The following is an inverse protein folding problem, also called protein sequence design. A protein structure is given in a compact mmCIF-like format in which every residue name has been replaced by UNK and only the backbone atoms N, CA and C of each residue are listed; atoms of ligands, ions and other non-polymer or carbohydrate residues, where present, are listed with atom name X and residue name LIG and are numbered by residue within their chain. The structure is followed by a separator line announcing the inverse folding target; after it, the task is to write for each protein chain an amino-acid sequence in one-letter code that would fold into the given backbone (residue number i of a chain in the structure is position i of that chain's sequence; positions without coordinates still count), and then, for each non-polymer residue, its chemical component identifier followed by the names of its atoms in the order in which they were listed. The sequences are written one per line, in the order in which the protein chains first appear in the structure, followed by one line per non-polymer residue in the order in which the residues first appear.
data_IF_989636370231
#
_entry.id   IF_989636370231
#
_cell.length_a   1.000
_cell.length_b   1.000
_cell.length_c   1.000
_cell.angle_alpha   90.00
_cell.angle_beta   90.00
_cell.angle_gamma   90.00
#
_symmetry.space_group_name_H-M   'P 1'
#
loop_
_entity.id
_entity.type
_entity.pdbx_description
1 polymer ?
#
# COMPACT_ATOMS: atom_id res chain seq x y z
N UNK A 1 -19.23 -6.02 -7.85
CA UNK A 1 -17.99 -6.37 -8.02
C UNK A 1 -17.08 -5.11 -7.02
N UNK A 2 -16.32 -5.19 -6.13
CA UNK A 2 -15.87 -4.15 -6.10
C UNK A 2 -13.63 -4.40 -5.83
N UNK A 3 -13.11 -4.31 -6.22
CA UNK A 3 -12.13 -4.21 -6.19
C UNK A 3 -10.74 -3.05 -5.40
N UNK A 4 -10.37 -3.20 -4.61
CA UNK A 4 -9.77 -2.57 -3.36
C UNK A 4 -8.12 -2.41 -4.14
N UNK A 5 -7.12 -1.68 -3.75
CA UNK A 5 -5.99 -2.00 -4.01
C UNK A 5 -5.34 -1.37 -2.87
N UNK A 6 -4.97 -1.80 -2.13
CA UNK A 6 -4.48 -1.24 -0.28
C UNK A 6 -3.21 -1.10 -0.33
N UNK A 7 -2.70 -0.04 -0.74
CA UNK A 7 -0.89 0.28 -1.07
C UNK A 7 0.04 1.42 0.24
N UNK A 8 0.92 1.49 0.16
CA UNK A 8 1.47 2.45 0.73
C UNK A 8 2.94 1.79 1.47
N UNK A 9 3.91 2.62 1.54
CA UNK A 9 5.39 2.28 2.11
C UNK A 9 5.28 1.27 3.65
N UNK A 10 6.20 0.22 3.50
CA UNK A 10 6.23 -0.83 4.49
C UNK A 10 6.13 0.00 5.90
N UNK A 11 5.34 -1.31 6.79
CA UNK A 11 5.20 -0.33 8.14
C UNK A 11 4.32 0.53 7.92
N UNK A 12 3.25 1.15 7.23
CA UNK A 12 2.32 2.35 7.18
C UNK A 12 0.80 2.00 7.96
N UNK A 13 1.06 0.55 8.19
CA UNK A 13 0.01 -0.28 9.58
C UNK A 13 -0.91 -0.56 8.56
N UNK A 14 -0.53 -0.96 6.82
CA UNK A 14 -1.52 -1.50 5.96
C UNK A 14 -2.42 -2.86 6.62
N UNK A 15 -1.44 -3.83 6.43
CA UNK A 15 -2.14 -4.92 7.27
C UNK A 15 -2.96 -4.82 8.93
N UNK A 16 -2.60 -4.16 9.50
CA UNK A 16 -3.61 -4.28 10.42
C UNK A 16 -5.12 -3.81 10.43
N UNK A 17 -5.13 -2.76 9.86
CA UNK A 17 -6.10 -1.33 9.34
C UNK A 17 -6.95 -2.65 8.24
N UNK A 18 -6.18 -3.39 7.13
CA UNK A 18 -6.88 -4.01 6.39
C UNK A 18 -7.69 -5.37 7.07
N UNK A 19 -6.84 -6.25 7.86
CA UNK A 19 -7.58 -7.23 8.80
C UNK A 19 -9.04 -6.89 9.18
N UNK A 20 -9.00 -5.47 9.54
CA UNK A 20 -10.68 -4.66 10.30
C UNK A 20 -11.44 -4.67 9.21
N UNK A 21 -11.34 -4.03 7.82
CA UNK A 21 -12.27 -3.98 6.84
C UNK A 21 -13.37 -4.89 6.44
N UNK A 22 -14.53 -4.44 6.14
CA UNK A 22 -15.23 -4.91 5.67
C UNK A 22 -15.15 -5.77 4.28
N UNK A 23 -14.55 -7.25 4.09
CA UNK A 23 -14.23 -7.92 3.05
C UNK A 23 -13.07 -8.55 2.70
N UNK A 24 -12.85 -9.23 1.60
CA UNK A 24 -12.13 -10.06 1.86
C UNK A 24 -10.50 -9.69 1.64
N UNK A 25 -10.01 -10.12 1.87
CA UNK A 25 -8.97 -9.52 2.23
C UNK A 25 -7.34 -10.82 1.90
N UNK A 26 -6.77 -10.14 0.28
CA UNK A 26 -5.88 -11.16 0.23
C UNK A 26 -4.42 -10.37 0.05
N UNK A 27 -3.51 -11.34 1.06
CA UNK A 27 -2.13 -10.25 1.14
C UNK A 27 -1.31 -11.04 -0.20
N UNK A 28 -1.23 -9.36 -0.87
CA UNK A 28 -0.14 -9.97 -2.20
C UNK A 28 0.90 -10.54 -2.10
N UNK A 29 1.63 -10.40 -1.06
CA UNK A 29 3.12 -11.01 -0.76
C UNK A 29 2.85 -13.01 -0.60
N UNK A 30 1.73 -12.87 0.04
CA UNK A 30 1.50 -14.46 0.48
C UNK A 30 0.41 -15.44 -0.50
N UNK A 31 -0.08 -14.46 -1.58
CA UNK A 31 -0.17 -14.90 -2.71
C UNK A 31 0.70 -15.28 -4.11
N UNK A 32 1.53 -14.06 -4.11
CA UNK A 32 2.88 -14.13 -4.62
C UNK A 32 3.46 -15.51 -4.66
N UNK A 33 3.83 -15.90 -3.19
CA UNK A 33 4.60 -16.75 -2.85
C UNK A 33 3.94 -18.41 -3.04
N UNK A 34 2.80 -18.55 -2.75
CA UNK A 34 2.21 -19.76 -2.94
C UNK A 34 1.44 -19.84 -4.43
N UNK A 35 1.25 -19.18 -5.53
CA UNK A 35 2.05 -18.90 -6.52
C UNK A 35 2.89 -19.20 -6.98
N UNK A 36 4.15 -19.36 -6.78
CA UNK A 36 5.19 -19.30 -7.38
C UNK A 36 5.49 -18.40 -8.54
N UNK A 37 5.14 -17.41 -7.88
CA UNK A 37 5.55 -15.74 -8.54
C UNK A 37 6.24 -14.61 -7.75
N UNK A 38 7.04 -15.37 -7.11
CA UNK A 38 8.94 -15.28 -6.62
C UNK A 38 9.94 -15.49 -7.57
N UNK A 39 10.20 -14.31 -8.07
CA UNK A 39 11.83 -14.72 -9.26
C UNK A 39 12.81 -14.66 -8.38
N UNK A 40 12.99 -14.64 -7.38
CA UNK A 40 14.23 -13.94 -6.35
C UNK A 40 13.98 -13.51 -5.23
N UNK A 41 15.39 -12.89 -4.69
CA UNK A 41 15.47 -11.84 -3.61
C UNK A 41 16.49 -11.26 -3.70
N UNK A 42 16.36 -9.72 -4.04
CA UNK A 42 17.32 -8.89 -3.92
C UNK A 42 18.09 -8.90 -3.17
N UNK A 43 19.28 -9.28 -2.80
CA UNK A 43 20.52 -9.89 -2.22
C UNK A 43 21.44 -8.30 -1.02
N UNK A 44 20.70 -7.24 -2.24
CA UNK A 44 21.50 -6.12 -1.56
C UNK A 44 20.21 -5.28 -0.33
N UNK A 45 19.51 -5.76 -0.47
CA UNK A 45 18.15 -4.91 -0.19
C UNK A 45 17.37 -6.24 0.82
N UNK A 46 17.17 -7.28 0.27
CA UNK A 46 16.47 -8.50 0.98
C UNK A 46 15.28 -8.42 0.77
N UNK A 47 14.47 -7.87 -0.28
CA UNK A 47 12.71 -7.78 -0.79
C UNK A 47 13.04 -9.14 -1.62
N UNK A 48 11.60 -10.03 -1.34
CA UNK A 48 11.59 -10.89 -2.69
C UNK A 48 10.89 -10.09 -3.79
N UNK A 49 11.41 -10.29 -5.27
CA UNK A 49 11.15 -9.86 -6.39
C UNK A 49 9.89 -11.36 -6.99
N UNK A 50 8.99 -9.99 -7.53
CA UNK A 50 7.49 -10.51 -7.56
C UNK A 50 7.43 -10.25 -8.76
N UNK A 51 7.06 -11.44 -9.60
CA UNK A 51 6.61 -11.35 -10.99
C UNK A 51 4.99 -10.88 -11.35
N UNK A 52 5.12 -9.24 -11.42
CA UNK A 52 3.85 -8.59 -11.29
C UNK A 52 3.21 -8.87 -12.14
N UNK A 53 3.75 -9.11 -13.58
CA UNK A 53 2.80 -9.72 -14.96
C UNK A 53 2.29 -10.70 -14.45
N UNK A 54 2.59 -11.81 -13.77
CA UNK A 54 1.74 -13.02 -13.64
C UNK A 54 0.66 -12.94 -12.57
N UNK A 55 1.22 -12.54 -11.35
CA UNK A 55 0.46 -12.23 -10.15
C UNK A 55 -0.76 -11.13 -10.81
N UNK A 56 -0.55 -10.40 -11.51
CA UNK A 56 -1.38 -9.10 -12.36
C UNK A 56 -2.85 -10.24 -12.63
N UNK A 57 -2.19 -11.35 -13.84
CA UNK A 57 -3.44 -12.40 -14.84
C UNK A 57 -3.94 -12.72 -13.16
N UNK A 58 -3.48 -13.33 -12.41
CA UNK A 58 -4.23 -14.09 -11.02
C UNK A 58 -5.03 -13.48 -10.43
N UNK A 59 -4.26 -12.14 -10.46
CA UNK A 59 -5.51 -11.38 -9.66
C UNK A 59 -6.67 -11.08 -10.38
N UNK A 60 -6.50 -10.75 -11.46
CA UNK A 60 -7.86 -10.32 -12.69
C UNK A 60 -8.59 -11.32 -13.01
N UNK A 61 -8.18 -12.85 -12.82
CA UNK A 61 -9.01 -14.04 -12.68
C UNK A 61 -9.90 -14.39 -11.37
N UNK A 62 -9.02 -13.72 -9.90
CA UNK A 62 -9.71 -13.64 -8.67
C UNK A 62 -10.98 -12.51 -8.58
N UNK A 63 -10.29 -11.49 -9.38
CA UNK A 63 -11.87 -10.83 -9.26
C UNK A 63 -12.96 -10.97 -10.50
N UNK A 64 -12.82 -11.24 -11.40
CA UNK A 64 -13.88 -12.05 -12.46
C UNK A 64 -14.68 -12.81 -12.10
N UNK A 65 -13.87 -13.74 -11.03
CA UNK A 65 -14.84 -14.84 -10.34
C UNK A 65 -15.38 -14.81 -8.93
N UNK A 66 -15.38 -13.43 -8.51
CA UNK A 66 -15.70 -13.15 -7.02
C UNK A 66 -17.09 -12.03 -6.89
N UNK A 67 -17.99 -12.37 -6.08
CA UNK A 67 -19.08 -11.74 -6.28
C UNK A 67 -18.92 -10.46 -4.94
N UNK A 68 -17.60 -10.81 -4.29
CA UNK A 68 -17.42 -10.29 -2.76
C UNK A 68 -16.83 -9.11 -3.19
N UNK A 69 -16.43 -8.05 -2.23
CA UNK A 69 -15.53 -7.02 -2.20
C UNK A 69 -14.22 -7.63 -1.74
N UNK A 70 -13.24 -7.60 -2.75
CA UNK A 70 -12.09 -8.29 -2.80
C UNK A 70 -10.79 -7.09 -1.94
N UNK A 71 -10.04 -7.14 -1.06
CA UNK A 71 -9.10 -6.23 -0.49
C UNK A 71 -7.67 -6.63 -0.46
N UNK A 72 -7.24 -6.16 -1.95
CA UNK A 72 -5.11 -6.72 -2.05
C UNK A 72 -4.43 -5.60 -2.03
N UNK A 73 -4.31 -6.49 -0.50
CA UNK A 73 -3.11 -5.80 0.45
C UNK A 73 -2.25 -6.05 0.01
N UNK A 74 -0.69 -5.05 0.10
CA UNK A 74 0.79 -5.26 0.02
C UNK A 74 1.47 -3.43 -0.55
N UNK A 75 2.62 -3.60 -0.51
CA UNK A 75 3.48 -2.25 -0.91
C UNK A 75 3.38 -2.32 -2.51
N UNK A 76 3.12 -3.11 -3.08
CA UNK A 76 3.16 -3.49 -4.58
C UNK A 76 1.90 -3.65 -5.39
N UNK A 77 0.78 -3.36 -4.17
CA UNK A 77 -0.35 -3.67 -5.07
C UNK A 77 -0.71 -3.45 -6.16
N UNK A 78 -0.80 -1.65 -5.86
CA UNK A 78 -1.12 -0.81 -6.84
C UNK A 78 -0.60 -0.97 -8.45
N UNK A 79 0.63 -1.62 -8.31
CA UNK A 79 1.06 -2.13 -9.50
C UNK A 79 0.52 -3.18 -10.43
N UNK A 80 -0.63 -3.84 -10.11
CA UNK A 80 -1.48 -4.87 -10.26
C UNK A 80 -2.48 -4.10 -11.37
N UNK A 81 -3.28 -4.94 -12.33
CA UNK A 81 -4.49 -4.29 -13.00
C UNK A 81 -5.83 -4.89 -12.44
N UNK A 82 -6.83 -3.87 -12.27
CA UNK A 82 -8.17 -4.69 -11.94
C UNK A 82 -8.29 -3.84 -10.67
N UNK A 83 -8.04 -2.52 -10.49
CA UNK A 83 -8.71 -1.68 -9.68
C UNK A 83 -9.86 -1.00 -9.47
N UNK A 84 -11.13 -1.07 -8.60
CA UNK A 84 -11.78 0.05 -8.81
C UNK A 84 -11.63 0.92 -7.73
N UNK A 85 -10.88 0.68 -7.01
CA UNK A 85 -10.04 2.31 -6.19
C UNK A 85 -8.79 1.30 -5.79
N UNK A 86 -7.83 2.39 -5.44
CA UNK A 86 -6.54 2.24 -5.35
C UNK A 86 -6.68 3.48 -3.84
N UNK A 87 -6.14 2.83 -3.05
CA UNK A 87 -5.98 3.77 -1.39
C UNK A 87 -4.40 3.54 -0.81
N UNK A 88 -3.89 4.74 -1.04
CA UNK A 88 -2.79 4.73 -0.77
C UNK A 88 -2.27 5.13 0.71
N UNK A 89 -1.68 4.51 1.80
CA UNK A 89 -1.92 5.32 2.92
C UNK A 89 -0.49 5.74 3.65
N UNK A 90 -0.36 7.14 3.96
CA UNK A 90 0.55 7.96 4.22
C UNK A 90 0.63 8.02 5.48
N UNK A 91 1.85 8.01 5.59
CA UNK A 91 2.40 8.49 7.42
C UNK A 91 3.49 9.23 7.44
N UNK A 92 3.73 10.24 8.32
CA UNK A 92 4.24 11.05 8.98
C UNK A 92 5.98 10.23 8.81
N UNK A 93 7.09 10.23 8.25
CA UNK A 93 8.53 9.38 8.72
C UNK A 93 8.76 9.45 9.87
N UNK A 94 8.75 10.24 10.91
CA UNK A 94 9.09 10.35 12.17
C UNK A 94 8.47 9.39 12.70
N UNK A 95 7.21 8.82 12.57
CA UNK A 95 6.11 8.00 13.15
C UNK A 95 6.63 6.28 12.20
N UNK A 96 6.99 6.56 10.93
CA UNK A 96 7.44 5.71 10.09
C UNK A 96 9.11 4.62 10.44
N UNK A 97 9.64 5.87 11.17
CA UNK A 97 10.69 5.49 11.58
C UNK A 97 10.65 4.46 12.90
N UNK A 98 9.98 5.11 13.37
CA UNK A 98 9.61 4.40 14.79
C UNK A 98 9.29 2.71 14.32
N UNK A 99 8.46 2.81 13.85
CA UNK A 99 7.89 1.26 13.25
C UNK A 99 8.65 0.09 12.98
N UNK A 100 9.96 0.88 11.65
CA UNK A 100 10.49 -0.01 11.12
C UNK A 100 11.87 0.04 12.32
N UNK A 101 11.93 0.82 13.13
CA UNK A 101 13.20 0.58 13.96
C UNK A 101 12.81 -0.89 15.02
N UNK A 102 11.56 -0.55 15.41
CA UNK A 102 10.93 -1.71 16.33
C UNK A 102 10.33 -3.18 15.50
N UNK A 103 10.74 -3.10 13.52
CA UNK A 103 10.80 -4.26 13.30
C UNK A 103 12.40 -5.16 13.10
N UNK A 104 13.24 -4.46 13.50
CA UNK A 104 15.06 -4.52 13.20
C UNK A 104 15.03 -4.44 11.88
N UNK A 105 14.71 -3.41 10.77
CA UNK A 105 14.66 -3.11 9.88
C UNK A 105 16.81 -2.88 9.94
N UNK A 106 17.56 -2.80 8.63
CA UNK A 106 18.72 -2.41 8.69
C UNK A 106 18.50 -0.78 8.44
N UNK A 107 19.73 -0.25 9.13
CA UNK A 107 19.52 1.72 9.00
C UNK A 107 19.16 2.20 7.23
N UNK A 108 20.19 1.11 6.35
CA UNK A 108 20.10 1.55 4.88
C UNK A 108 18.61 1.30 4.71
N UNK A 109 17.83 0.37 5.17
CA UNK A 109 16.42 0.13 4.89
C UNK A 109 15.35 1.42 5.15
N UNK A 110 15.45 1.29 6.46
CA UNK A 110 15.26 2.73 7.09
C UNK A 110 15.41 3.65 6.16
N UNK A 111 16.23 4.17 5.82
CA UNK A 111 16.64 5.15 5.15
C UNK A 111 15.97 5.37 4.27
N UNK A 112 15.75 4.44 3.18
CA UNK A 112 15.23 3.73 1.82
C UNK A 112 14.06 4.36 1.85
N UNK A 113 13.34 3.71 3.14
CA UNK A 113 11.55 3.46 3.38
C UNK A 113 10.85 4.79 3.63
N UNK A 114 11.95 5.69 4.33
CA UNK A 114 11.58 6.84 4.65
C UNK A 114 11.40 8.18 3.83
N UNK A 115 12.60 8.13 2.70
CA UNK A 115 12.52 8.58 1.99
C UNK A 115 11.51 8.13 0.45
N UNK A 116 11.39 7.48 0.17
CA UNK A 116 10.27 7.02 -0.30
C UNK A 116 8.71 7.15 0.17
N UNK A 117 8.99 7.05 1.54
CA UNK A 117 7.20 7.97 2.15
C UNK A 117 7.48 9.51 1.99
N UNK A 118 9.04 10.22 2.20
CA UNK A 118 8.65 11.61 2.16
C UNK A 118 8.36 11.93 0.34
N UNK A 119 8.70 11.52 -0.27
CA UNK A 119 8.79 11.57 -1.72
C UNK A 119 7.28 11.09 -2.27
N UNK A 120 6.42 10.39 -1.58
CA UNK A 120 5.29 9.86 -2.34
C UNK A 120 5.55 8.87 -2.84
N UNK A 121 6.00 8.16 -3.38
CA UNK A 121 6.46 7.08 -4.38
C UNK A 121 5.16 6.41 -4.77
N UNK A 122 4.95 5.60 -3.50
CA UNK A 122 3.67 4.83 -3.36
C UNK A 122 2.21 5.81 -4.20
N UNK A 123 2.51 6.93 -3.94
CA UNK A 123 1.08 8.11 -4.30
C UNK A 123 1.54 8.38 -5.98
N UNK A 124 3.02 8.48 -6.21
CA UNK A 124 2.93 8.92 -7.10
C UNK A 124 2.78 7.73 -8.37
N UNK A 125 3.06 6.67 -8.35
CA UNK A 125 3.00 5.22 -9.04
C UNK A 125 1.93 5.22 -9.17
N UNK A 126 0.58 5.07 -7.63
CA UNK A 126 -0.52 5.12 -8.21
C UNK A 126 -0.99 5.60 -9.05
N UNK A 127 -1.05 6.81 -8.89
CA UNK A 127 -1.95 8.19 -9.91
C UNK A 127 -0.96 7.44 -10.87
N UNK A 128 -0.26 7.41 -11.52
CA UNK A 128 0.21 7.62 -12.59
C UNK A 128 -0.31 6.09 -13.79
N UNK A 129 -1.23 4.91 -12.80
CA UNK A 129 -1.43 3.95 -13.14
C UNK A 129 -3.09 4.08 -13.11
N UNK A 130 -3.67 4.92 -11.89
CA UNK A 130 -5.14 4.99 -11.57
C UNK A 130 -5.09 6.34 -10.89
N UNK A 131 -5.35 7.41 -11.87
CA UNK A 131 -5.30 9.09 -11.65
C UNK A 131 -6.96 9.00 -11.00
N UNK A 132 -7.91 8.28 -11.80
CA UNK A 132 -9.32 8.55 -10.70
C UNK A 132 -9.49 7.77 -10.20
N UNK A 133 -9.41 6.74 -9.84
CA UNK A 133 -9.34 6.02 -8.74
C UNK A 133 -8.41 5.76 -7.54
N UNK A 134 -7.35 6.97 -7.05
CA UNK A 134 -6.55 6.70 -6.64
C UNK A 134 -6.96 7.51 -5.28
N UNK A 135 -6.91 7.07 -3.89
CA UNK A 135 -7.30 8.15 -2.89
C UNK A 135 -5.60 7.87 -1.61
N UNK A 136 -5.29 9.30 -1.65
CA UNK A 136 -4.35 9.30 -0.37
C UNK A 136 -4.41 10.16 0.14
N UNK A 137 -4.24 9.02 2.19
CA UNK A 137 -5.10 9.10 3.33
C UNK A 137 -3.96 9.29 3.85
N UNK A 138 -3.34 10.53 4.53
CA UNK A 138 -2.48 10.27 6.08
C UNK A 138 -3.17 9.90 7.44
N UNK A 139 -2.86 8.83 7.54
CA UNK A 139 -3.26 7.47 8.89
C UNK A 139 -2.49 8.34 9.81
N UNK A 140 -1.39 9.34 9.85
CA UNK A 140 -0.28 9.66 11.48
C UNK A 140 -1.18 10.00 12.37
N UNK A 141 -2.15 10.90 12.47
CA UNK A 141 -3.10 11.34 13.57
C UNK A 141 -4.45 10.40 14.18
N UNK A 142 -4.92 9.46 13.21
CA UNK A 142 -5.75 8.94 13.01
C UNK A 142 -5.18 6.74 14.05
N UNK A 143 -6.16 6.94 15.25
CA UNK A 143 -6.33 5.26 15.53
C UNK A 143 -6.61 4.60 14.73
N UNK A 144 -6.72 2.86 14.83
CA UNK A 144 -6.76 2.52 14.16
C UNK A 144 -8.57 2.14 13.33
N UNK A 145 -9.25 2.47 14.40
CA UNK A 145 -11.38 2.96 14.40
C UNK A 145 -10.98 3.62 13.36
N UNK A 146 -11.06 4.42 13.62
CA UNK A 146 -11.12 6.35 12.88
C UNK A 146 -10.50 5.64 11.49
N UNK A 147 -9.52 4.91 11.31
CA UNK A 147 -8.34 4.92 9.97
C UNK A 147 -9.57 3.70 9.39
N UNK A 148 -10.08 2.90 10.03
CA UNK A 148 -10.62 1.79 9.47
C UNK A 148 -12.14 2.56 8.96
N UNK A 149 -12.38 3.12 9.62
CA UNK A 149 -14.28 3.91 9.54
C UNK A 149 -13.91 4.67 8.24
N UNK A 150 -12.99 5.54 8.23
CA UNK A 150 -12.51 6.56 7.14
C UNK A 150 -12.18 5.42 5.48
N UNK A 151 -11.39 4.59 5.88
CA UNK A 151 -11.35 3.80 4.70
C UNK A 151 -12.64 3.33 4.26
N UNK A 152 -13.49 2.48 5.13
CA UNK A 152 -14.84 2.39 4.26
C UNK A 152 -15.58 2.83 3.79
N UNK A 153 -15.37 4.62 4.46
CA UNK A 153 -16.54 5.26 3.98
C UNK A 153 -16.18 5.31 2.65
N UNK A 154 -14.71 5.90 2.33
CA UNK A 154 -14.20 6.06 0.83
C UNK A 154 -14.23 4.71 0.01
N UNK A 155 -14.32 3.52 0.28
CA UNK A 155 -14.16 2.48 -0.54
C UNK A 155 -16.15 2.63 -0.81
N UNK A 156 -17.12 2.81 -0.11
CA UNK A 156 -18.25 2.51 -0.39
C UNK A 156 -18.60 4.21 -1.08
N UNK A 157 -18.62 5.43 -0.89
CA UNK A 157 -18.94 6.48 -0.98
C UNK A 157 -17.45 7.12 -1.67
N UNK A 158 -16.74 6.93 -2.01
CA UNK A 158 -15.31 7.91 -2.66
C UNK A 158 -15.19 9.32 -1.45
N UNK A 159 -14.55 9.55 -1.90
CA UNK A 159 -14.28 11.16 -1.00
C UNK A 159 -13.28 12.27 -1.80
N UNK A 160 -13.21 13.26 -1.25
CA UNK A 160 -11.93 14.01 -1.76
C UNK A 160 -10.73 14.02 -0.77
N UNK A 161 -9.82 13.25 -1.93
CA UNK A 161 -8.40 12.47 -1.06
C UNK A 161 -7.03 12.24 -2.61
N UNK A 162 -7.47 13.33 -3.01
CA UNK A 162 -6.39 13.71 -4.32
C UNK A 162 -5.21 13.47 -4.21
N UNK A 163 -4.17 12.55 -4.68
CA UNK A 163 -2.46 12.40 -4.90
C UNK A 163 -2.26 13.85 -4.72
N UNK A 164 -1.22 13.88 -3.60
CA UNK A 164 -0.81 15.59 -3.73
C UNK A 164 -0.75 16.25 -2.58
N UNK A 165 -2.37 15.35 -1.83
CA UNK A 165 -2.63 16.56 -0.36
C UNK A 165 -1.97 16.07 0.39
N UNK A 166 -0.95 14.70 0.79
CA UNK A 166 -0.40 14.82 1.85
C UNK A 166 1.15 15.43 1.57
N UNK A 167 2.20 16.00 2.16
CA UNK A 167 3.48 17.03 1.48
C UNK A 167 4.20 16.28 3.00
N UNK A 168 5.36 15.49 2.96
CA UNK A 168 6.28 15.13 3.87
C UNK A 168 7.89 15.48 3.14
N UNK A 169 7.95 16.51 2.12
CA UNK A 169 8.95 16.83 1.51
C UNK A 169 10.21 17.42 2.32
N UNK A 170 9.41 18.29 3.47
CA UNK A 170 10.55 19.17 4.27
C UNK A 170 11.23 18.02 5.50
N UNK A 171 10.84 17.26 5.44
CA UNK A 171 11.63 15.97 6.20
C UNK A 171 12.61 15.92 5.24
N UNK A 172 12.85 15.54 4.25
CA UNK A 172 14.38 15.56 3.05
C UNK A 172 14.95 16.78 3.31
N UNK A 173 14.53 17.64 3.85
CA UNK A 173 15.23 18.74 3.77
C UNK A 173 16.09 19.20 5.17
N UNK A 174 15.50 18.44 6.06
CA UNK A 174 15.59 18.53 7.62
C UNK A 174 16.71 17.23 7.97
N UNK A 175 16.62 16.25 6.82
CA UNK A 175 17.16 14.87 7.25
C UNK A 175 18.19 14.72 5.96
N UNK A 176 18.87 15.55 5.56
CA UNK A 176 20.42 15.20 4.21
C UNK A 176 20.64 14.26 4.35
#
# INVERSE_FOLDING_TARGET
MTAVFFTGTPCTGKTTIASKLNGRVVKINDLARSHGFIMGVDEDKGYEIIDIEKLSDYVDGLIEKSDDLLIFEGHVSHLLDGADKVIVLRVRPEILAERLNARNYSESKIRENLEAEALGVCSAESFEKYPDETYEIDVSDLDIDGAVGLIEDIIQNGGDYPVGSVDFMEWLVENP
#
